data_IF_627708568032
#
_entry.id   IF_627708568032
#
_cell.length_a   1.000
_cell.length_b   1.000
_cell.length_c   1.000
_cell.angle_alpha   90.00
_cell.angle_beta   90.00
_cell.angle_gamma   90.00
#
_symmetry.space_group_name_H-M   'P 1'
#
loop_
_entity.id
_entity.type
_entity.pdbx_description
1 polymer ?
#
# COMPACT_ATOMS: atom_id res chain seq x y z
N UNK A 1 16.18 7.29 -17.41
CA UNK A 1 16.59 8.20 -15.83
C UNK A 1 17.10 7.63 -14.76
N UNK A 2 18.28 7.58 -14.70
CA UNK A 2 18.70 6.78 -13.66
C UNK A 2 18.19 7.10 -12.28
N UNK A 3 17.33 6.37 -12.28
CA UNK A 3 16.88 6.38 -10.27
C UNK A 3 17.81 6.13 -9.31
N UNK A 4 17.72 7.01 -8.49
CA UNK A 4 18.18 7.06 -7.04
C UNK A 4 17.76 5.81 -6.27
N UNK A 5 18.71 5.03 -5.42
CA UNK A 5 18.42 4.06 -4.23
C UNK A 5 17.66 4.86 -3.47
N UNK A 6 16.71 4.01 -3.13
CA UNK A 6 16.46 4.65 -1.73
C UNK A 6 16.19 3.85 -0.27
N UNK A 7 16.25 3.59 0.62
CA UNK A 7 16.23 3.36 1.67
C UNK A 7 15.23 3.53 3.23
N UNK A 8 14.37 2.65 3.46
CA UNK A 8 13.55 3.29 5.05
C UNK A 8 13.61 1.89 5.90
N UNK A 9 12.80 2.43 6.69
CA UNK A 9 12.61 1.10 7.90
C UNK A 9 11.49 0.97 7.32
N UNK A 10 10.78 -1.08 7.12
CA UNK A 10 9.78 -1.32 6.48
C UNK A 10 8.87 -1.91 7.58
N UNK A 11 9.24 -2.08 8.82
CA UNK A 11 8.51 -2.51 10.01
C UNK A 11 7.82 -0.94 11.05
N UNK A 12 7.08 -1.63 12.10
CA UNK A 12 6.32 -0.05 13.11
C UNK A 12 7.71 -0.17 13.58
N UNK A 13 7.84 1.00 14.00
CA UNK A 13 8.93 1.84 15.16
C UNK A 13 8.79 1.68 15.99
N UNK A 14 8.49 0.18 16.91
CA UNK A 14 8.60 0.04 18.18
C UNK A 14 9.34 -1.22 18.68
N UNK A 15 9.48 -1.67 19.94
CA UNK A 15 10.84 -1.94 20.20
C UNK A 15 9.76 -3.71 20.12
N UNK A 16 10.39 -4.38 18.88
CA UNK A 16 10.35 -5.57 18.83
C UNK A 16 11.21 -6.36 18.67
N UNK A 17 10.77 -8.20 18.31
CA UNK A 17 11.97 -8.99 18.01
C UNK A 17 12.81 -8.70 16.61
N UNK A 18 12.07 -7.79 15.74
CA UNK A 18 12.93 -7.89 14.50
C UNK A 18 12.63 -6.61 14.09
N UNK A 19 13.00 -5.98 13.36
CA UNK A 19 12.57 -5.00 12.65
C UNK A 19 13.46 -5.50 10.70
N UNK A 20 12.96 -4.38 10.35
CA UNK A 20 13.60 -4.54 8.54
C UNK A 20 13.91 -3.65 8.02
N UNK A 21 14.80 -3.00 7.25
CA UNK A 21 15.35 -2.12 6.37
C UNK A 21 15.40 -2.53 5.63
N UNK A 22 14.75 -1.64 4.35
CA UNK A 22 14.25 -2.30 3.34
C UNK A 22 15.14 -1.17 1.89
N UNK A 23 16.04 -1.72 1.24
CA UNK A 23 16.66 -0.77 0.15
C UNK A 23 16.17 -1.22 -1.10
N UNK A 24 16.11 -0.59 -1.99
CA UNK A 24 15.81 -0.25 -3.53
C UNK A 24 16.45 0.82 -4.40
N UNK A 25 16.78 0.68 -5.61
CA UNK A 25 17.65 0.98 -6.77
C UNK A 25 18.30 0.49 -7.60
N UNK A 26 19.05 0.95 -8.30
CA UNK A 26 20.34 0.30 -9.43
C UNK A 26 21.67 0.18 -8.33
N UNK A 27 21.43 0.88 -7.31
CA UNK A 27 22.68 0.28 -6.36
C UNK A 27 22.82 -0.18 -5.03
N UNK A 28 21.45 -0.96 -4.96
CA UNK A 28 20.71 -1.23 -3.49
C UNK A 28 21.78 -3.00 -3.21
N UNK A 29 22.48 -3.06 -4.56
CA UNK A 29 23.25 -4.90 -4.53
C UNK A 29 24.37 -3.92 -3.79
N UNK A 30 25.14 -3.06 -4.62
CA UNK A 30 26.22 -2.07 -3.92
C UNK A 30 26.34 -1.50 -2.98
N UNK A 31 25.18 -1.07 -1.85
CA UNK A 31 25.10 -0.61 -0.99
C UNK A 31 25.60 -1.70 -0.08
N UNK A 32 24.58 -2.76 0.08
CA UNK A 32 24.87 -3.55 1.00
C UNK A 32 26.50 -4.40 1.04
N UNK A 33 27.05 -4.33 -0.23
CA UNK A 33 27.84 -5.31 -0.34
C UNK A 33 29.27 -4.38 0.63
N UNK A 34 28.87 -3.48 0.48
CA UNK A 34 29.80 -2.32 1.54
C UNK A 34 29.72 -2.37 2.76
N UNK A 35 28.82 -2.48 3.03
CA UNK A 35 28.72 -2.57 4.62
C UNK A 35 28.42 -3.97 5.62
N UNK A 36 27.84 -5.23 4.84
CA UNK A 36 27.49 -6.70 4.94
C UNK A 36 28.74 -7.32 4.91
N UNK A 37 29.27 -8.24 6.24
CA UNK A 37 30.13 -9.06 6.27
C UNK A 37 29.78 -10.22 6.52
N UNK A 38 30.00 -11.37 6.20
CA UNK A 38 29.93 -12.78 6.34
C UNK A 38 30.74 -13.32 7.65
N UNK A 39 30.36 -14.42 8.14
CA UNK A 39 30.94 -14.76 9.20
C UNK A 39 32.39 -14.94 9.06
N UNK A 40 32.69 -15.48 7.48
CA UNK A 40 34.02 -16.39 6.74
C UNK A 40 34.79 -14.84 6.28
N UNK A 41 33.63 -13.82 5.74
CA UNK A 41 34.58 -12.53 5.29
C UNK A 41 34.48 -12.48 3.95
N UNK A 42 34.63 -13.63 3.16
CA UNK A 42 34.70 -13.24 1.89
C UNK A 42 33.47 -13.55 0.79
N UNK A 43 32.42 -13.32 1.52
CA UNK A 43 30.82 -13.19 0.83
C UNK A 43 30.31 -11.68 0.19
N UNK A 44 30.24 -12.20 -1.11
CA UNK A 44 30.15 -10.74 -1.84
C UNK A 44 28.61 -10.59 -2.14
N UNK A 45 27.70 -10.16 -1.61
CA UNK A 45 26.05 -10.57 -1.58
C UNK A 45 25.75 -10.08 -2.92
N UNK A 46 26.14 -9.46 -3.93
CA UNK A 46 25.63 -8.99 -5.10
C UNK A 46 26.18 -10.17 -6.35
N UNK A 47 26.98 -11.23 -5.96
CA UNK A 47 27.09 -12.27 -6.49
C UNK A 47 26.45 -13.24 -6.62
N UNK A 48 25.50 -13.47 -5.43
CA UNK A 48 24.71 -14.55 -4.97
C UNK A 48 23.67 -15.03 -5.67
N UNK A 49 22.74 -15.49 -5.67
CA UNK A 49 21.70 -16.04 -6.40
C UNK A 49 20.45 -14.93 -5.74
N UNK A 50 18.99 -15.04 -6.38
CA UNK A 50 18.04 -14.23 -6.23
C UNK A 50 17.28 -14.93 -4.95
N UNK A 51 16.92 -13.86 -4.07
CA UNK A 51 15.48 -14.52 -3.45
C UNK A 51 16.16 -15.46 -2.24
N UNK A 52 17.31 -15.38 -1.98
CA UNK A 52 18.29 -16.11 -0.95
C UNK A 52 18.64 -15.24 0.58
N UNK A 53 18.50 -15.79 1.24
CA UNK A 53 18.87 -15.43 2.88
C UNK A 53 20.41 -15.50 2.87
N UNK A 54 20.68 -14.79 3.53
CA UNK A 54 22.37 -14.43 4.09
C UNK A 54 22.83 -14.07 5.16
N UNK A 55 23.17 -14.98 6.54
CA UNK A 55 23.41 -14.65 7.71
C UNK A 55 24.55 -13.88 8.12
N UNK A 56 25.20 -12.71 8.78
CA UNK A 56 26.32 -12.20 8.81
C UNK A 56 26.09 -10.94 9.61
N UNK A 57 26.95 -9.85 9.62
CA UNK A 57 27.12 -8.46 10.52
C UNK A 57 26.55 -7.45 9.46
N UNK A 58 25.97 -5.92 10.06
CA UNK A 58 26.34 -5.07 9.39
C UNK A 58 27.47 -4.41 10.05
N UNK A 59 28.65 -3.54 9.21
CA UNK A 59 29.66 -3.19 9.92
C UNK A 59 29.59 -1.63 9.68
N UNK A 60 29.85 -0.39 10.14
CA UNK A 60 30.22 0.84 10.31
C UNK A 60 31.88 0.88 10.31
N UNK A 61 32.71 0.84 9.69
CA UNK A 61 34.10 1.00 9.55
C UNK A 61 34.57 -0.23 10.04
N UNK A 62 34.76 -0.13 11.29
CA UNK A 62 35.02 -1.33 12.32
C UNK A 62 34.20 -1.65 13.25
N UNK A 63 33.39 -1.01 13.23
CA UNK A 63 32.32 -1.66 14.42
C UNK A 63 31.46 -2.23 13.97
N UNK A 64 31.03 -3.39 14.72
CA UNK A 64 29.61 -4.42 14.07
C UNK A 64 28.26 -3.66 14.58
N UNK A 65 27.25 -3.41 14.06
CA UNK A 65 26.34 -2.82 14.66
C UNK A 65 25.34 -4.06 15.01
N UNK A 66 24.60 -4.88 14.15
CA UNK A 66 24.37 -5.69 14.49
C UNK A 66 24.67 -7.37 13.61
N UNK A 67 24.02 -8.33 14.13
CA UNK A 67 24.11 -9.45 13.66
C UNK A 67 22.48 -9.47 12.97
N UNK A 68 22.64 -9.95 11.92
CA UNK A 68 21.62 -9.59 10.54
C UNK A 68 21.21 -10.87 10.06
N UNK A 69 20.30 -11.19 9.42
CA UNK A 69 19.83 -12.10 8.17
C UNK A 69 19.27 -11.02 6.70
N UNK A 70 19.86 -11.55 5.73
CA UNK A 70 19.93 -10.17 4.39
C UNK A 70 19.14 -11.18 3.70
N UNK A 71 18.44 -10.46 2.73
CA UNK A 71 17.76 -11.08 1.55
C UNK A 71 18.04 -10.44 0.64
N UNK A 72 18.13 -10.75 -0.42
CA UNK A 72 18.74 -10.24 -1.96
C UNK A 72 17.69 -10.82 -2.82
N UNK A 73 16.79 -9.33 -3.42
CA UNK A 73 16.36 -9.68 -4.66
C UNK A 73 16.51 -9.17 -5.41
N UNK A 74 16.74 -9.84 -6.97
CA UNK A 74 17.44 -9.12 -7.95
C UNK A 74 15.80 -8.81 -9.10
N UNK A 75 16.24 -7.84 -9.91
CA UNK A 75 15.48 -7.51 -10.91
C UNK A 75 14.99 -8.69 -11.91
N UNK A 76 13.83 -8.14 -12.45
CA UNK A 76 13.15 -7.43 -12.21
C UNK A 76 11.68 -8.29 -11.22
N UNK A 77 12.22 -9.25 -10.87
CA UNK A 77 11.19 -10.18 -9.74
C UNK A 77 11.04 -9.70 -8.32
N UNK A 78 10.83 -8.63 -8.21
CA UNK A 78 10.96 -7.64 -6.78
C UNK A 78 9.73 -6.88 -6.61
N UNK A 79 9.31 -6.40 -5.15
CA UNK A 79 8.44 -5.45 -4.94
C UNK A 79 8.44 -4.27 -6.25
N UNK A 80 9.32 -3.30 -6.33
CA UNK A 80 9.62 -2.48 -7.15
C UNK A 80 10.08 -2.76 -8.37
N UNK A 81 10.06 -3.94 -9.03
CA UNK A 81 10.36 -4.42 -9.99
C UNK A 81 12.17 -3.89 -10.11
N UNK A 82 12.92 -3.22 -8.79
CA UNK A 82 14.20 -2.99 -9.13
C UNK A 82 15.31 -3.75 -8.24
N UNK A 83 16.32 -3.50 -8.43
CA UNK A 83 17.14 -5.03 -6.85
C UNK A 83 16.80 -4.21 -5.86
N UNK A 84 16.36 -5.30 -5.23
CA UNK A 84 15.99 -5.17 -3.90
C UNK A 84 16.54 -5.85 -2.97
N UNK A 85 17.00 -5.05 -1.27
CA UNK A 85 17.37 -5.64 -0.09
C UNK A 85 16.97 -5.18 1.21
N UNK A 86 16.58 -6.58 1.96
CA UNK A 86 15.77 -6.51 2.95
C UNK A 86 16.90 -6.96 4.09
N UNK A 87 17.66 -6.02 5.32
CA UNK A 87 18.01 -6.36 6.45
C UNK A 87 17.05 -6.46 7.26
N UNK A 88 17.44 -7.70 7.93
CA UNK A 88 16.51 -7.99 9.27
C UNK A 88 17.34 -7.83 10.42
N UNK A 89 16.98 -6.92 10.78
CA UNK A 89 17.97 -6.56 12.16
C UNK A 89 17.19 -6.83 13.64
N UNK A 90 17.95 -7.01 14.62
CA UNK A 90 17.06 -7.10 16.21
C UNK A 90 16.37 -5.69 15.98
N UNK A 91 15.20 -6.05 16.31
CA UNK A 91 13.77 -4.88 16.16
C UNK A 91 13.83 -3.50 17.75
N UNK A 92 15.33 -3.30 17.95
CA UNK A 92 15.47 -1.97 18.81
C UNK A 92 15.76 -0.25 18.06
N UNK A 93 15.05 -0.02 18.15
CA UNK A 93 14.53 1.41 17.87
C UNK A 93 16.32 2.11 17.50
N UNK A 94 17.22 1.96 18.20
CA UNK A 94 18.50 2.23 18.33
C UNK A 94 19.33 1.72 17.54
N UNK A 95 19.37 0.50 17.44
CA UNK A 95 19.62 -0.39 15.92
C UNK A 95 19.36 -0.33 14.48
N UNK A 96 18.20 -0.14 14.64
CA UNK A 96 17.37 0.37 13.62
C UNK A 96 17.65 1.06 12.65
N UNK A 97 17.96 2.25 13.78
CA UNK A 97 18.32 3.65 13.51
C UNK A 97 19.57 3.54 12.58
N UNK A 98 21.14 3.07 13.11
CA UNK A 98 21.98 3.02 13.09
C UNK A 98 22.05 2.49 11.71
N UNK A 99 21.71 0.80 11.84
CA UNK A 99 21.18 0.43 10.50
C UNK A 99 21.16 1.20 8.81
N UNK A 100 19.98 2.13 9.31
CA UNK A 100 19.41 2.83 8.53
C UNK A 100 20.68 3.88 8.11
N UNK A 101 20.83 4.53 9.05
CA UNK A 101 22.18 5.52 9.00
C UNK A 101 23.46 4.98 7.85
N UNK A 102 23.76 4.01 8.05
CA UNK A 102 24.99 3.24 7.57
C UNK A 102 24.16 3.00 6.19
N UNK A 103 23.07 2.47 5.99
CA UNK A 103 22.77 2.24 4.85
C UNK A 103 23.30 3.56 3.65
N UNK A 104 22.13 4.50 4.35
CA UNK A 104 22.63 6.17 3.94
C UNK A 104 23.99 6.55 3.65
N UNK A 105 24.54 6.49 4.61
CA UNK A 105 26.07 7.14 4.37
C UNK A 105 26.56 6.54 3.13
N UNK A 106 26.40 4.92 2.57
CA UNK A 106 27.12 3.61 1.71
C UNK A 106 26.42 4.64 0.54
N UNK A 107 25.20 4.97 0.08
CA UNK A 107 25.07 5.18 -1.01
C UNK A 107 23.57 5.54 -1.39
N UNK A 108 22.77 5.48 -0.81
CA UNK A 108 20.77 5.08 -0.38
C UNK A 108 20.41 6.97 -0.12
N UNK A 109 19.20 7.23 -0.31
CA UNK A 109 18.38 8.47 -0.12
C UNK A 109 17.45 7.52 0.88
N UNK A 110 17.03 8.53 2.04
CA UNK A 110 15.81 8.02 2.71
C UNK A 110 14.51 8.23 1.60
N UNK A 111 13.76 7.18 1.74
CA UNK A 111 12.51 6.73 0.92
C UNK A 111 11.68 8.12 1.31
N UNK A 112 10.45 8.49 0.29
CA UNK A 112 9.39 9.48 0.55
C UNK A 112 8.59 8.68 1.09
N UNK A 113 7.22 9.01 1.52
CA UNK A 113 6.07 8.12 1.88
C UNK A 113 5.38 7.57 0.91
N UNK A 114 5.55 6.68 0.75
CA UNK A 114 4.73 5.40 -0.43
C UNK A 114 5.32 5.32 -1.25
N UNK A 115 6.88 5.81 -1.37
CA UNK A 115 7.73 5.32 -2.46
C UNK A 115 7.70 4.33 -3.47
N UNK A 116 8.29 3.20 -2.42
CA UNK A 116 8.30 1.96 -2.86
C UNK A 116 7.12 1.47 -3.60
N UNK A 117 5.98 1.63 -3.24
CA UNK A 117 4.71 1.33 -3.98
C UNK A 117 4.19 2.30 -5.17
N UNK A 118 4.53 4.01 -5.13
CA UNK A 118 4.70 4.17 -6.45
C UNK A 118 5.76 3.55 -7.29
N UNK A 119 7.08 3.41 -6.97
CA UNK A 119 8.17 2.60 -8.16
C UNK A 119 6.93 1.36 -8.47
N UNK A 120 6.79 0.45 -7.53
CA UNK A 120 6.05 -0.78 -8.57
C UNK A 120 4.99 -0.36 -9.10
N UNK A 121 4.50 0.20 -9.06
CA UNK A 121 3.48 1.50 -9.87
C UNK A 121 4.06 1.73 -11.02
N UNK A 122 4.71 2.41 -11.31
CA UNK A 122 5.94 3.38 -12.41
C UNK A 122 6.56 2.16 -13.20
N UNK A 123 6.93 1.02 -12.45
CA UNK A 123 7.94 0.00 -13.20
C UNK A 123 6.84 -1.08 -13.75
N UNK A 124 5.23 -0.33 -13.78
CA UNK A 124 3.77 -1.50 -13.88
C UNK A 124 3.89 -3.14 -13.68
N UNK A 125 4.38 -2.82 -12.30
CA UNK A 125 4.06 -4.41 -11.11
C UNK A 125 2.38 -4.24 -11.00
N UNK A 126 2.00 -3.20 -10.66
CA UNK A 126 0.65 -3.10 -10.09
C UNK A 126 0.09 -1.83 -11.02
N UNK A 127 -1.29 -1.51 -10.99
CA UNK A 127 -2.33 -0.52 -11.84
C UNK A 127 -2.55 0.58 -9.86
N UNK A 128 -2.74 1.38 -10.23
CA UNK A 128 -3.53 2.50 -9.24
C UNK A 128 -4.21 2.37 -7.93
N UNK A 129 -5.34 1.31 -8.85
CA UNK A 129 -6.08 0.73 -7.95
C UNK A 129 -5.46 -0.60 -6.69
N UNK A 130 -4.32 -1.16 -7.16
CA UNK A 130 -3.76 -1.89 -6.22
C UNK A 130 -2.82 -1.67 -5.42
N UNK A 131 -2.31 -0.06 -5.62
CA UNK A 131 -1.59 0.63 -4.99
C UNK A 131 -2.20 0.92 -3.64
N UNK A 132 -3.46 1.63 -4.08
CA UNK A 132 -4.43 2.20 -2.99
C UNK A 132 -4.98 1.17 -2.25
N UNK A 133 -4.89 -0.34 -2.51
CA UNK A 133 -5.29 -1.32 -1.81
C UNK A 133 -4.84 -2.04 -0.57
N UNK A 134 -3.21 -1.69 -1.07
CA UNK A 134 -2.39 -1.55 -0.38
C UNK A 134 -1.95 -0.79 0.93
N UNK A 135 -2.11 0.38 0.61
CA UNK A 135 -2.73 1.45 2.19
C UNK A 135 -3.69 1.01 2.91
N UNK A 136 -5.10 0.24 1.74
CA UNK A 136 -6.01 0.44 2.52
C UNK A 136 -6.06 -1.14 3.24
N UNK A 137 -5.23 -2.19 3.26
CA UNK A 137 -4.98 -3.33 4.04
C UNK A 137 -3.95 -2.97 5.50
N UNK A 138 -3.30 -2.07 4.79
CA UNK A 138 -2.39 -1.82 6.32
C UNK A 138 -3.37 -1.28 7.20
N UNK A 139 -4.16 0.05 7.06
CA UNK A 139 -4.79 0.85 7.27
C UNK A 139 -6.74 0.21 7.77
N UNK A 140 -6.76 -1.67 7.51
CA UNK A 140 -8.04 -1.65 7.67
C UNK A 140 -8.60 -2.08 9.35
N UNK A 141 -9.87 -1.49 9.12
CA UNK A 141 -10.29 -1.47 10.72
C UNK A 141 -11.64 -2.39 10.97
N UNK A 142 -11.68 -2.94 9.93
CA UNK A 142 -12.72 -4.23 10.17
C UNK A 142 -12.48 -5.22 9.37
N UNK A 143 -13.15 -6.54 9.25
CA UNK A 143 -12.68 -7.81 8.66
C UNK A 143 -13.42 -7.49 6.84
N UNK A 144 -14.42 -6.80 6.67
CA UNK A 144 -15.23 -6.63 5.64
C UNK A 144 -14.10 -5.57 4.83
N UNK A 145 -13.40 -4.74 5.66
CA UNK A 145 -12.57 -3.68 4.60
C UNK A 145 -11.55 -4.31 4.41
N UNK A 146 -11.07 -5.19 5.12
CA UNK A 146 -9.87 -6.06 4.73
C UNK A 146 -10.09 -6.83 3.43
N UNK A 147 -11.58 -7.64 3.37
CA UNK A 147 -11.70 -8.60 2.54
C UNK A 147 -11.78 -7.88 1.30
N UNK A 148 -12.77 -6.72 1.20
CA UNK A 148 -13.07 -5.56 0.40
C UNK A 148 -11.22 -5.30 -0.50
N UNK A 149 -10.29 -4.64 0.03
CA UNK A 149 -8.82 -4.51 -0.20
C UNK A 149 -8.32 -5.74 -0.60
N UNK A 150 -8.35 -6.75 -0.33
CA UNK A 150 -7.99 -7.82 -0.55
C UNK A 150 -8.42 -8.39 -1.98
N UNK A 151 -9.42 -8.18 -2.78
CA UNK A 151 -10.02 -8.25 -3.72
C UNK A 151 -10.12 -7.40 -5.05
N UNK A 152 -9.68 -5.84 -4.34
CA UNK A 152 -9.17 -5.21 -5.24
C UNK A 152 -7.45 -5.29 -5.62
N UNK A 153 -6.93 -5.95 -4.61
CA UNK A 153 -5.57 -6.14 -4.30
C UNK A 153 -5.37 -7.32 -5.95
N UNK A 154 -6.22 -7.93 -5.86
CA UNK A 154 -6.22 -8.80 -6.81
C UNK A 154 -6.56 -8.46 -8.17
N UNK A 155 -6.79 -7.40 -8.61
CA UNK A 155 -7.02 -6.52 -9.82
C UNK A 155 -8.49 -6.40 -10.60
N UNK A 156 -9.31 -7.26 -9.73
CA UNK A 156 -10.79 -6.93 -10.18
C UNK A 156 -11.20 -5.80 -10.49
N UNK A 157 -10.81 -4.71 -10.12
CA UNK A 157 -11.33 -3.45 -10.82
C UNK A 157 -11.01 -3.21 -11.64
N UNK A 158 -9.43 -3.00 -11.96
CA UNK A 158 -8.73 -3.08 -13.09
C UNK A 158 -8.70 -3.75 -14.62
N UNK A 159 -8.98 -4.88 -14.46
CA UNK A 159 -10.05 -5.52 -15.73
C UNK A 159 -10.96 -4.97 -16.05
N UNK A 160 -11.59 -4.30 -15.35
CA UNK A 160 -13.42 -3.92 -15.69
C UNK A 160 -13.13 -3.18 -16.32
N UNK A 161 -11.97 -1.71 -15.76
CA UNK A 161 -11.65 -0.63 -16.61
C UNK A 161 -11.09 -0.68 -17.65
N UNK A 162 -9.83 -2.17 -17.82
CA UNK A 162 -9.32 -2.36 -18.71
C UNK A 162 -10.15 -2.49 -19.94
N UNK A 163 -11.34 -3.62 -19.98
CA UNK A 163 -12.34 -3.70 -20.87
C UNK A 163 -13.28 -2.50 -21.50
N UNK A 164 -13.74 -1.48 -20.45
CA UNK A 164 -14.11 -0.37 -21.00
C UNK A 164 -13.36 0.29 -21.89
N UNK A 165 -12.33 0.84 -21.56
CA UNK A 165 -10.88 1.58 -22.17
C UNK A 165 -11.17 0.70 -23.45
N UNK A 166 -10.67 -0.82 -23.42
CA UNK A 166 -10.66 -1.43 -24.87
C UNK A 166 -11.63 -1.04 -25.51
N UNK A 167 -13.12 -0.97 -25.27
CA UNK A 167 -13.99 -1.03 -25.99
C UNK A 167 -14.52 0.30 -26.74
N UNK A 168 -14.00 1.35 -25.99
CA UNK A 168 -13.80 2.62 -26.65
C UNK A 168 -12.55 3.02 -27.48
N UNK A 169 -11.69 2.69 -26.94
CA UNK A 169 -10.67 2.50 -27.96
C UNK A 169 -10.61 1.58 -29.58
N UNK A 170 -11.63 0.99 -29.07
CA UNK A 170 -11.97 0.01 -30.67
C UNK A 170 -12.91 1.15 -31.72
N UNK A 171 -13.63 1.83 -30.56
CA UNK A 171 -14.92 2.60 -31.43
C UNK A 171 -13.67 4.11 -31.70
N UNK A 172 -13.24 4.39 -31.33
CA UNK A 172 -12.39 5.24 -31.73
C UNK A 172 -11.13 4.91 -32.86
N UNK A 173 -10.67 3.60 -32.47
CA UNK A 173 -10.01 3.23 -34.37
C UNK A 173 -10.56 3.08 -35.26
N UNK A 174 -11.76 2.72 -34.85
CA UNK A 174 -12.50 2.44 -36.26
C UNK A 174 -13.18 3.75 -36.67
N UNK A 175 -13.39 4.94 -35.82
CA UNK A 175 -13.89 6.69 -36.25
C UNK A 175 -12.65 6.70 -37.19
N UNK A 176 -11.55 6.55 -36.44
CA UNK A 176 -10.04 7.23 -36.96
C UNK A 176 -9.66 6.76 -38.68
N UNK A 177 -9.76 5.59 -38.44
CA UNK A 177 -9.77 4.87 -40.04
C UNK A 177 -11.00 5.18 -41.62
N UNK A 178 -11.59 5.43 -40.66
CA UNK A 178 -12.94 5.78 -41.61
C UNK A 178 -13.02 7.42 -42.08
N UNK A 179 -12.15 8.03 -41.28
CA UNK A 179 -11.93 9.48 -41.38
C UNK A 179 -10.61 9.63 -42.15
N UNK A 180 -9.43 8.88 -42.14
CA UNK A 180 -8.54 8.78 -42.99
C UNK A 180 -8.50 8.06 -44.32
N UNK A 181 -9.80 7.04 -44.13
CA UNK A 181 -9.84 6.57 -45.41
C UNK A 181 -11.24 6.25 -45.76
N UNK A 182 -12.21 7.32 -46.24
CA UNK A 182 -13.56 7.00 -46.48
C UNK A 182 -13.73 6.87 -47.52
N UNK A 183 -12.86 6.18 -48.33
CA UNK A 183 -12.89 5.42 -49.96
C UNK A 183 -13.18 3.84 -49.71
N UNK A 184 -13.10 3.49 -48.67
CA UNK A 184 -12.48 2.15 -48.32
C UNK A 184 -13.64 1.63 -46.74
N UNK A 185 -13.99 2.46 -45.97
CA UNK A 185 -14.22 2.48 -44.67
C UNK A 185 -15.26 3.36 -44.51
N UNK A 186 -16.78 2.99 -44.50
CA UNK A 186 -18.00 3.99 -44.45
C UNK A 186 -18.37 3.49 -42.65
N UNK A 187 -18.71 4.76 -41.94
CA UNK A 187 -19.28 5.33 -41.07
C UNK A 187 -20.92 4.83 -41.05
N UNK A 188 -21.51 4.24 -42.13
CA UNK A 188 -23.43 4.34 -42.19
C UNK A 188 -23.35 3.26 -41.05
N UNK A 189 -24.68 3.69 -40.03
CA UNK A 189 -25.21 2.81 -39.23
C UNK A 189 -24.15 3.03 -38.06
N UNK A 190 -23.36 2.99 -38.70
CA UNK A 190 -21.94 2.86 -36.81
C UNK A 190 -22.74 3.79 -35.29
N UNK A 191 -23.67 4.72 -35.89
CA UNK A 191 -23.92 5.71 -35.20
C UNK A 191 -24.93 4.87 -33.93
N UNK A 192 -25.74 3.86 -34.46
CA UNK A 192 -26.63 2.73 -33.71
C UNK A 192 -25.54 2.11 -33.08
N UNK A 193 -24.85 1.46 -33.74
CA UNK A 193 -23.50 0.77 -32.85
C UNK A 193 -23.39 0.85 -32.20
N UNK A 194 -22.27 2.48 -31.97
CA UNK A 194 -21.45 3.41 -31.08
C UNK A 194 -22.49 3.20 -30.14
N UNK A 195 -24.18 3.93 -30.31
CA UNK A 195 -25.07 4.17 -29.25
C UNK A 195 -25.18 2.98 -28.46
N UNK A 196 -25.33 2.25 -29.03
CA UNK A 196 -25.71 0.58 -28.09
C UNK A 196 -23.71 -0.30 -27.20
N UNK A 197 -22.92 0.58 -27.93
CA UNK A 197 -21.84 0.30 -27.10
C UNK A 197 -21.84 0.85 -25.85
N UNK A 198 -22.23 2.61 -26.60
CA UNK A 198 -22.14 3.48 -25.00
C UNK A 198 -22.99 3.24 -23.76
N UNK A 199 -24.19 3.00 -24.41
CA UNK A 199 -25.18 2.68 -23.51
C UNK A 199 -24.91 1.59 -22.38
N UNK A 200 -23.97 0.23 -22.81
CA UNK A 200 -23.76 -0.90 -22.13
C UNK A 200 -22.76 -0.60 -21.34
N UNK A 201 -21.64 0.18 -21.61
CA UNK A 201 -20.52 0.92 -21.08
C UNK A 201 -20.86 1.64 -19.66
N UNK A 202 -22.02 2.60 -20.54
CA UNK A 202 -22.43 3.33 -19.59
C UNK A 202 -23.20 2.67 -18.05
N UNK A 203 -23.93 1.66 -18.71
CA UNK A 203 -24.35 1.13 -17.57
C UNK A 203 -23.44 0.21 -16.50
N UNK A 204 -22.67 -0.35 -16.87
CA UNK A 204 -21.11 -0.70 -16.18
C UNK A 204 -20.81 0.04 -15.08
N UNK A 205 -20.54 1.46 -15.57
CA UNK A 205 -20.08 2.48 -14.80
C UNK A 205 -21.08 2.68 -13.72
N UNK A 206 -22.22 3.15 -14.35
CA UNK A 206 -23.47 3.36 -13.80
C UNK A 206 -23.73 2.01 -12.06
N UNK A 207 -23.27 0.90 -12.56
CA UNK A 207 -23.47 -0.08 -11.37
C UNK A 207 -22.21 0.14 -10.50
N UNK A 208 -21.07 0.18 -10.97
CA UNK A 208 -19.99 0.77 -9.84
C UNK A 208 -19.88 1.72 -9.36
N UNK A 209 -20.64 2.44 -9.79
CA UNK A 209 -21.16 3.96 -8.96
C UNK A 209 -21.78 3.65 -8.06
N UNK A 210 -22.78 2.95 -8.47
CA UNK A 210 -23.83 2.60 -6.81
C UNK A 210 -23.32 1.56 -6.28
N UNK A 211 -22.42 1.02 -6.68
CA UNK A 211 -21.76 -0.29 -5.46
C UNK A 211 -20.85 0.77 -5.06
N UNK A 212 -20.29 1.57 -5.15
CA UNK A 212 -19.17 2.25 -4.83
C UNK A 212 -19.28 2.69 -2.87
N UNK A 213 -20.83 3.41 -2.85
CA UNK A 213 -21.66 4.16 -1.65
C UNK A 213 -21.39 3.04 -0.84
N UNK A 214 -21.80 1.96 -0.81
CA UNK A 214 -21.46 0.94 0.03
C UNK A 214 -20.45 0.54 0.15
N UNK A 215 -18.76 0.53 -0.19
CA UNK A 215 -17.56 0.47 -0.34
C UNK A 215 -17.36 1.27 0.88
N UNK A 216 -17.55 2.53 0.46
CA UNK A 216 -17.01 4.01 1.32
C UNK A 216 -17.20 3.88 2.66
N UNK A 217 -18.24 3.61 3.21
CA UNK A 217 -19.13 2.89 4.61
C UNK A 217 -18.73 1.57 4.99
N UNK A 218 -18.21 0.97 4.45
CA UNK A 218 -17.52 0.03 4.72
C UNK A 218 -15.52 -0.23 5.55
N UNK A 219 -15.17 0.70 4.77
CA UNK A 219 -13.98 1.30 4.58
C UNK A 219 -13.55 2.46 5.49
N UNK A 220 -14.96 3.30 5.57
CA UNK A 220 -14.34 4.48 6.58
C UNK A 220 -15.29 4.53 7.92
N UNK A 221 -16.22 3.50 7.56
CA UNK A 221 -17.11 3.33 8.92
C UNK A 221 -18.11 4.71 9.07
N UNK A 222 -19.17 4.20 9.83
CA UNK A 222 -20.45 4.78 10.15
C UNK A 222 -20.25 5.88 11.24
N UNK A 223 -20.20 7.72 10.91
CA UNK A 223 -20.06 8.43 11.61
C UNK A 223 -21.68 8.16 12.74
N UNK A 224 -21.50 8.39 13.98
CA UNK A 224 -22.48 7.46 15.10
C UNK A 224 -22.34 8.75 15.98
N UNK A 225 -23.84 9.30 16.25
CA UNK A 225 -23.66 9.92 17.22
C UNK A 225 -24.87 9.27 18.12
N UNK A 226 -24.26 9.84 19.41
CA UNK A 226 -25.07 9.34 20.92
C UNK A 226 -25.69 10.57 21.35
N UNK A 227 -27.31 10.82 21.55
CA UNK A 227 -27.73 11.79 21.42
C UNK A 227 -28.68 11.43 22.90
N UNK A 228 -29.01 12.36 23.99
CA UNK A 228 -30.10 11.80 25.06
C UNK A 228 -29.88 13.04 26.32
N UNK A 229 -30.39 12.82 26.84
CA UNK A 229 -30.72 13.63 27.84
C UNK A 229 -29.32 13.83 29.10
N UNK A 230 -29.17 14.93 29.79
CA UNK A 230 -28.26 14.81 30.97
C UNK A 230 -28.03 13.54 31.61
N UNK A 231 -27.04 13.12 32.25
CA UNK A 231 -27.23 11.84 32.99
C UNK A 231 -28.00 10.57 32.51
N UNK A 232 -28.63 10.63 31.33
CA UNK A 232 -29.14 9.76 30.60
C UNK A 232 -28.76 8.15 30.09
N UNK A 233 -27.13 8.15 30.77
CA UNK A 233 -26.27 7.09 30.40
C UNK A 233 -25.41 6.65 29.40
N UNK A 234 -25.61 8.04 28.77
CA UNK A 234 -24.62 7.58 27.42
C UNK A 234 -22.92 7.50 27.76
N UNK A 235 -22.45 8.15 28.26
CA UNK A 235 -21.06 7.58 28.90
C UNK A 235 -21.30 6.08 29.21
N UNK A 236 -22.11 5.72 29.87
CA UNK A 236 -21.77 4.17 30.80
C UNK A 236 -22.41 3.43 29.67
N UNK A 237 -22.96 3.83 28.38
CA UNK A 237 -23.48 2.44 27.31
C UNK A 237 -22.36 3.00 26.04
N UNK A 238 -21.40 3.88 26.40
CA UNK A 238 -20.51 3.92 25.41
C UNK A 238 -19.23 2.99 25.94
N UNK A 239 -19.19 3.16 27.40
CA UNK A 239 -17.91 2.32 27.66
C UNK A 239 -18.21 0.98 27.75
N UNK A 240 -19.47 0.66 27.89
CA UNK A 240 -19.69 -0.53 27.68
C UNK A 240 -19.41 -1.66 26.11
N UNK A 241 -20.00 -0.79 25.51
CA UNK A 241 -19.72 -0.82 23.67
C UNK A 241 -18.53 -0.79 23.09
N UNK A 242 -17.60 -0.08 23.88
CA UNK A 242 -16.08 0.16 23.86
C UNK A 242 -15.42 -1.48 24.16
N UNK A 243 -16.07 -1.24 25.67
CA UNK A 243 -15.26 -2.54 25.89
C UNK A 243 -15.27 -4.06 25.84
N UNK A 244 -16.51 -4.28 25.02
CA UNK A 244 -17.07 -5.28 24.25
C UNK A 244 -16.27 -5.65 23.11
N UNK A 245 -16.64 -4.66 22.20
CA UNK A 245 -16.07 -4.30 21.00
C UNK A 245 -15.05 -3.51 20.53
N UNK A 246 -13.59 -3.32 21.04
CA UNK A 246 -12.65 -3.02 20.46
C UNK A 246 -12.42 -3.46 19.16
N UNK A 247 -12.63 -2.48 18.01
CA UNK A 247 -11.42 -2.50 17.21
C UNK A 247 -10.38 -2.66 17.47
N UNK A 248 -9.34 -3.63 16.63
CA UNK A 248 -7.64 -3.78 17.19
C UNK A 248 -6.98 -2.47 16.59
N UNK A 249 -7.06 -1.03 17.30
CA UNK A 249 -6.22 -0.20 17.03
C UNK A 249 -5.28 -0.49 17.39
N UNK A 250 -4.09 -0.19 16.67
CA UNK A 250 -2.71 -0.46 17.05
C UNK A 250 -2.40 0.85 18.05
N UNK A 251 -1.81 0.70 19.01
CA UNK A 251 -1.14 1.67 20.02
C UNK A 251 0.17 2.08 19.74
N UNK A 252 0.15 2.13 18.13
CA UNK A 252 1.31 3.57 17.94
C UNK A 252 0.68 4.52 18.53
N UNK A 253 1.50 5.36 19.58
CA UNK A 253 1.62 6.13 20.05
C UNK A 253 2.32 7.63 18.76
N UNK A 254 1.20 8.28 18.61
CA UNK A 254 1.50 9.39 17.23
C UNK A 254 0.27 9.33 16.65
N UNK A 255 -0.55 9.14 16.52
CA UNK A 255 -1.71 9.82 15.35
C UNK A 255 -2.22 10.98 16.37
N UNK A 256 -2.07 11.91 16.93
CA UNK A 256 -2.47 13.46 17.01
C UNK A 256 -2.80 13.90 16.24
N UNK A 257 -3.98 14.06 15.63
CA UNK A 257 -4.39 14.91 15.09
C UNK A 257 -6.04 14.40 14.63
N UNK A 258 -7.08 13.70 15.42
CA UNK A 258 -8.55 14.45 15.49
C UNK A 258 -9.18 14.05 16.81
N UNK A 259 -10.04 15.03 17.36
CA UNK A 259 -10.86 14.75 18.09
C UNK A 259 -10.94 13.31 18.62
N UNK A 260 -10.56 13.10 20.08
CA UNK A 260 -11.50 11.79 20.44
C UNK A 260 -12.56 10.97 19.76
N UNK A 261 -12.27 10.32 18.98
CA UNK A 261 -13.69 9.58 18.16
C UNK A 261 -13.14 8.38 18.49
N UNK A 262 -14.15 7.25 19.13
CA UNK A 262 -14.34 6.28 20.19
C UNK A 262 -14.29 5.56 18.74
N UNK A 263 -13.81 4.35 18.14
CA UNK A 263 -13.73 3.31 17.61
C UNK A 263 -14.46 2.51 18.09
N UNK A 264 -15.72 1.99 17.80
CA UNK A 264 -16.34 0.67 17.65
C UNK A 264 -16.60 -0.56 16.63
N UNK A 265 -16.13 -2.08 16.94
CA UNK A 265 -17.04 -2.79 15.41
C UNK A 265 -18.25 -3.56 16.05
N UNK A 266 -19.40 -3.11 15.25
CA UNK A 266 -20.58 -3.50 15.52
C UNK A 266 -20.86 -5.06 14.20
N UNK A 267 -21.16 -6.31 14.41
CA UNK A 267 -21.06 -6.86 13.34
C UNK A 267 -20.75 -6.72 12.38
N UNK A 268 -18.93 -6.46 11.84
CA UNK A 268 -18.10 -6.12 11.27
C UNK A 268 -18.17 -4.79 10.44
N UNK A 269 -18.91 -4.00 10.93
CA UNK A 269 -18.99 -2.47 10.91
C UNK A 269 -18.23 -1.75 12.00
N UNK A 270 -17.76 -0.32 11.54
CA UNK A 270 -17.30 0.19 12.27
C UNK A 270 -17.99 1.80 12.13
N UNK A 271 -18.71 2.05 13.50
CA UNK A 271 -19.09 2.79 13.90
C UNK A 271 -17.57 3.98 14.56
N UNK A 272 -17.76 5.14 13.75
CA UNK A 272 -17.00 6.19 14.30
C UNK A 272 -17.66 6.96 15.64
N UNK A 273 -17.60 6.94 17.42
CA UNK A 273 -18.38 7.64 17.76
C UNK A 273 -17.90 8.99 18.21
N UNK A 274 -18.35 9.99 17.54
CA UNK A 274 -18.39 11.38 18.06
C UNK A 274 -18.99 11.78 19.31
N UNK A 275 -18.41 12.05 20.47
CA UNK A 275 -18.82 12.63 21.45
C UNK A 275 -19.59 13.68 21.44
N UNK A 276 -20.62 14.07 21.83
CA UNK A 276 -21.76 14.91 21.84
C UNK A 276 -21.32 15.37 23.57
N UNK A 277 -20.31 15.53 24.14
CA UNK A 277 -20.47 15.84 25.31
C UNK A 277 -19.73 17.18 25.72
N UNK A 278 -19.57 18.19 24.73
CA UNK A 278 -19.54 19.30 24.37
C UNK A 278 -20.57 20.57 23.83
N UNK A 279 -21.50 19.65 23.06
CA UNK A 279 -22.99 20.36 22.75
C UNK A 279 -23.86 21.01 23.84
N UNK A 280 -23.07 21.85 24.24
CA UNK A 280 -24.05 22.98 25.20
C UNK A 280 -24.69 23.28 24.30
#
# INVERSE_FOLDING_TARGET
MKTDTIAAIATGLSNAGISIIRISGEDALSVIDRIYRSKNGDKVLSKEKSHTIHYGYIIDKDEVIDEVMVVIMKAPSTYTREDVVEIDCHGGIIVTRKILETVLKNGARIAEPGEFTKRAFLNGRIDLSQAEAISDIIQAKNELALKNSIKQLRGGEYEIIKKLRDAILRDIAFIEAALDDPEHISLDGFDQTLLENLEKESAVIEKLIKESKNGKIIKEGIKTVIIGKPNAGKSSLLNRLVGEERAIVTEIAGTTRDTLEETINLDGITLNIIDTAGIR
#
